data_IF_944709101984
#
_entry.id   IF_944709101984
#
_cell.length_a   1.000
_cell.length_b   1.000
_cell.length_c   1.000
_cell.angle_alpha   90.00
_cell.angle_beta   90.00
_cell.angle_gamma   90.00
#
_symmetry.space_group_name_H-M   'P 1'
#
loop_
_entity.id
_entity.type
_entity.pdbx_description
1 polymer ?
#
# COMPACT_ATOMS: atom_id res chain seq x y z
N UNK A 1 -3.46 -3.01 -6.11
CA UNK A 1 -2.93 -4.03 -5.62
C UNK A 1 -4.35 -4.71 -5.02
N UNK A 2 -4.43 -6.00 -5.36
CA UNK A 2 -5.01 -6.67 -4.75
C UNK A 2 -4.54 -6.97 -3.86
N UNK A 3 -5.85 -7.24 -2.41
CA UNK A 3 -5.42 -7.29 -1.09
C UNK A 3 -4.89 -9.10 -1.23
N UNK A 4 -3.84 -9.07 -0.31
CA UNK A 4 -3.51 -10.51 0.10
C UNK A 4 -4.86 -11.38 0.20
N UNK A 5 -5.39 -11.22 0.74
CA UNK A 5 -6.60 -11.67 1.16
C UNK A 5 -7.51 -11.83 0.45
N UNK A 6 -7.62 -11.33 -0.78
CA UNK A 6 -8.34 -11.25 -2.04
C UNK A 6 -7.71 -12.70 -3.21
N UNK A 7 -6.48 -12.72 -3.00
CA UNK A 7 -5.77 -13.11 -3.94
C UNK A 7 -5.73 -14.84 -2.99
N UNK A 8 -5.50 -15.25 -1.59
CA UNK A 8 -5.68 -16.26 -0.79
C UNK A 8 -7.15 -16.70 -1.22
N UNK A 9 -8.26 -15.71 -1.38
CA UNK A 9 -9.51 -16.16 -1.71
C UNK A 9 -9.56 -16.94 -2.72
N UNK A 10 -9.32 -16.44 -3.86
CA UNK A 10 -9.16 -16.92 -5.22
C UNK A 10 -8.53 -18.19 -5.63
N UNK A 11 -7.35 -18.52 -4.76
CA UNK A 11 -6.40 -19.51 -4.92
C UNK A 11 -7.63 -20.87 -4.76
N UNK A 12 -7.33 -21.45 -5.86
CA UNK A 12 -8.01 -23.08 -5.33
C UNK A 12 -6.81 -23.92 -4.80
N UNK A 13 -6.54 -23.90 -3.71
CA UNK A 13 -5.95 -24.91 -2.91
C UNK A 13 -5.48 -25.92 -3.26
N UNK A 14 -6.42 -27.35 -3.13
CA UNK A 14 -6.06 -28.00 -4.06
C UNK A 14 -5.33 -28.01 -5.60
N UNK A 15 -5.61 -27.70 -6.08
CA UNK A 15 -4.83 -27.50 -7.28
C UNK A 15 -3.34 -26.54 -6.97
N UNK A 16 -3.42 -25.90 -6.20
CA UNK A 16 -1.94 -25.67 -6.02
C UNK A 16 -1.11 -26.81 -4.99
N UNK A 17 -2.17 -27.60 -4.38
CA UNK A 17 -1.35 -28.44 -4.05
C UNK A 17 -0.82 -29.58 -4.92
N UNK A 18 -1.60 -30.07 -6.20
CA UNK A 18 -1.28 -30.41 -7.12
C UNK A 18 0.09 -30.22 -8.10
N UNK A 19 0.10 -28.40 -8.32
CA UNK A 19 1.29 -27.79 -8.94
C UNK A 19 2.68 -27.86 -8.36
N UNK A 20 2.62 -27.86 -6.44
CA UNK A 20 3.72 -28.07 -5.97
C UNK A 20 3.98 -29.25 -5.96
N UNK A 21 3.50 -30.45 -6.30
CA UNK A 21 3.97 -31.62 -6.04
C UNK A 21 3.51 -32.86 -4.39
N UNK A 22 2.30 -31.31 -3.49
CA UNK A 22 2.54 -32.25 -2.53
C UNK A 22 1.40 -32.70 -2.29
N UNK A 23 2.29 -34.41 -1.71
CA UNK A 23 1.48 -35.28 -1.53
C UNK A 23 0.33 -35.31 -0.40
N UNK A 24 -0.96 -35.49 -0.93
CA UNK A 24 -1.93 -35.56 0.08
C UNK A 24 -2.54 -36.69 -0.64
N UNK A 25 -4.38 -37.21 0.29
CA UNK A 25 -5.28 -37.43 -0.14
C UNK A 25 -6.59 -37.16 0.32
N UNK A 26 -7.58 -37.13 -0.90
CA UNK A 26 -8.79 -36.59 -0.33
C UNK A 26 -9.59 -37.20 0.54
N UNK A 27 -9.73 -36.48 1.96
CA UNK A 27 -10.93 -37.36 2.55
C UNK A 27 -12.23 -37.22 1.86
N UNK A 28 -13.07 -38.02 3.02
CA UNK A 28 -14.69 -37.81 2.70
C UNK A 28 -15.49 -36.37 2.87
N UNK A 29 -16.57 -36.11 1.92
CA UNK A 29 -17.55 -34.91 2.23
C UNK A 29 -18.45 -35.10 3.12
N UNK A 30 -17.87 -34.23 3.86
CA UNK A 30 -18.61 -34.26 5.59
C UNK A 30 -19.94 -32.92 5.58
N UNK A 31 -20.54 -33.00 6.48
CA UNK A 31 -21.56 -31.53 6.74
C UNK A 31 -20.33 -30.49 6.88
N UNK A 32 -19.54 -30.47 7.32
CA UNK A 32 -18.18 -29.50 7.02
C UNK A 32 -17.56 -28.91 6.36
N UNK A 33 -17.85 -29.86 4.71
CA UNK A 33 -17.17 -29.31 3.55
C UNK A 33 -16.10 -30.42 3.54
N UNK A 34 -15.41 -30.10 1.95
CA UNK A 34 -14.41 -31.27 1.51
C UNK A 34 -12.78 -31.02 2.40
N UNK A 35 -12.64 -32.16 2.65
CA UNK A 35 -11.26 -31.98 3.10
C UNK A 35 -9.66 -32.86 2.29
N UNK A 36 -8.97 -32.29 2.67
CA UNK A 36 -7.76 -33.20 2.34
C UNK A 36 -6.74 -33.35 3.53
N UNK A 37 -6.30 -34.38 3.52
CA UNK A 37 -5.19 -34.81 4.61
C UNK A 37 -3.68 -35.03 3.92
N UNK A 38 -3.05 -34.25 4.56
CA UNK A 38 -1.67 -34.16 3.63
C UNK A 38 -0.31 -34.47 4.57
N UNK A 39 0.43 -35.24 3.69
CA UNK A 39 1.09 -36.38 4.33
C UNK A 39 2.31 -35.64 5.22
N UNK A 40 3.19 -34.23 4.53
CA UNK A 40 3.75 -33.30 5.02
C UNK A 40 3.45 -32.05 5.72
N UNK A 41 3.69 -31.92 7.18
CA UNK A 41 3.70 -30.77 8.08
C UNK A 41 4.38 -29.55 7.50
N UNK A 42 4.54 -28.38 7.09
CA UNK A 42 5.51 -27.51 6.45
C UNK A 42 6.08 -26.60 7.86
N UNK A 43 5.10 -26.67 9.33
CA UNK A 43 5.79 -26.27 9.81
C UNK A 43 7.06 -26.80 10.59
N UNK A 44 6.47 -28.36 11.28
CA UNK A 44 7.39 -29.21 12.32
C UNK A 44 7.99 -30.50 11.15
N UNK A 45 7.78 -30.82 10.21
CA UNK A 45 8.36 -31.22 9.21
C UNK A 45 7.67 -33.24 9.33
N UNK A 46 6.67 -33.17 10.37
CA UNK A 46 6.30 -34.70 10.37
C UNK A 46 5.36 -35.13 9.16
N UNK A 47 5.84 -36.13 8.71
CA UNK A 47 5.45 -36.92 7.72
C UNK A 47 4.42 -38.18 7.79
N UNK A 48 3.68 -38.06 8.84
CA UNK A 48 2.33 -38.85 9.56
C UNK A 48 1.15 -38.93 8.62
N UNK A 49 0.85 -38.07 7.77
CA UNK A 49 0.01 -37.88 7.67
C UNK A 49 -0.95 -37.03 8.62
N UNK A 50 -0.74 -36.27 9.40
CA UNK A 50 -1.07 -35.51 10.09
C UNK A 50 -1.40 -34.19 10.25
N UNK A 51 -1.47 -33.98 9.18
CA UNK A 51 -2.34 -32.62 8.62
C UNK A 51 -3.58 -32.45 7.91
N UNK A 52 -4.52 -31.87 8.14
CA UNK A 52 -5.97 -31.82 7.98
C UNK A 52 -6.15 -30.62 7.44
N UNK A 53 -6.53 -30.56 6.31
CA UNK A 53 -7.50 -29.15 5.44
C UNK A 53 -8.64 -28.99 4.73
N UNK A 54 -9.20 -28.33 5.57
CA UNK A 54 -10.89 -28.21 5.15
C UNK A 54 -10.64 -27.20 3.69
N UNK A 55 -11.32 -27.31 2.81
CA UNK A 55 -11.08 -27.03 1.46
C UNK A 55 -12.50 -26.05 1.40
N UNK A 56 -13.24 -25.60 2.06
CA UNK A 56 -14.48 -25.02 2.08
C UNK A 56 -14.07 -24.21 2.69
N UNK A 57 -14.32 -24.24 4.24
CA UNK A 57 -13.34 -22.94 5.06
C UNK A 57 -11.98 -22.25 4.79
N UNK A 58 -11.01 -22.99 4.08
CA UNK A 58 -9.72 -22.75 4.11
C UNK A 58 -9.05 -22.58 5.19
N UNK A 59 -9.53 -23.58 6.58
CA UNK A 59 -8.84 -23.68 7.85
C UNK A 59 -8.51 -25.32 8.05
N UNK A 60 -6.88 -25.81 8.22
CA UNK A 60 -6.47 -26.71 8.80
C UNK A 60 -5.92 -27.02 10.04
N UNK A 61 -5.46 -27.96 10.42
CA UNK A 61 -4.86 -28.21 11.81
C UNK A 61 -3.60 -29.49 11.67
N UNK A 62 -2.64 -29.08 11.96
CA UNK A 62 -1.56 -30.15 12.27
C UNK A 62 -1.82 -30.94 13.90
N UNK A 63 -1.84 -32.43 13.72
CA UNK A 63 -1.79 -33.66 14.71
C UNK A 63 -1.02 -33.85 15.50
N UNK A 64 0.37 -33.54 14.72
CA UNK A 64 1.50 -34.05 14.91
C UNK A 64 1.84 -34.29 16.57
N UNK A 65 1.63 -32.76 17.44
CA UNK A 65 1.61 -32.64 18.65
C UNK A 65 2.91 -31.94 19.05
N UNK A 66 4.10 -31.52 18.25
CA UNK A 66 5.57 -31.36 17.77
C UNK A 66 5.17 -29.09 17.33
N UNK A 67 4.12 -28.79 17.66
CA UNK A 67 4.33 -27.65 17.45
C UNK A 67 4.63 -27.18 18.81
N UNK A 68 4.71 -26.07 18.82
CA UNK A 68 5.46 -24.64 20.29
C UNK A 68 4.14 -24.59 20.51
N UNK A 69 2.93 -24.31 19.77
CA UNK A 69 1.68 -23.90 20.26
C UNK A 69 0.55 -24.59 19.37
N UNK A 70 -0.69 -24.34 19.31
CA UNK A 70 -1.71 -25.37 18.82
C UNK A 70 -1.97 -24.26 16.84
N UNK A 71 -1.07 -24.62 16.16
CA UNK A 71 -1.18 -23.87 14.76
C UNK A 71 -1.90 -24.47 14.04
N UNK A 72 -2.53 -23.30 13.93
CA UNK A 72 -4.27 -23.38 13.38
C UNK A 72 -3.82 -23.00 11.57
N UNK A 73 -3.62 -23.76 11.02
CA UNK A 73 -3.46 -23.28 9.43
C UNK A 73 -4.29 -22.65 8.69
N UNK A 74 -4.11 -21.45 8.12
CA UNK A 74 -5.29 -21.30 7.15
C UNK A 74 -4.28 -20.90 5.85
N UNK A 75 -4.84 -20.70 4.71
CA UNK A 75 -3.93 -20.89 3.36
C UNK A 75 -3.09 -19.85 3.67
N UNK A 76 -2.79 -19.03 3.91
CA UNK A 76 -1.59 -17.82 4.47
C UNK A 76 -0.69 -18.44 4.84
N UNK A 77 -1.26 -19.06 6.13
CA UNK A 77 -0.69 -19.75 7.42
C UNK A 77 0.19 -20.95 6.26
N UNK A 78 -0.23 -21.75 5.84
CA UNK A 78 0.39 -23.24 4.87
C UNK A 78 1.30 -22.56 3.70
N UNK A 79 1.03 -21.94 3.23
CA UNK A 79 1.72 -21.45 1.84
C UNK A 79 3.16 -20.42 2.36
N UNK A 80 2.87 -19.62 3.04
CA UNK A 80 3.71 -19.19 3.85
C UNK A 80 5.06 -20.34 4.53
N UNK A 81 4.81 -20.81 5.45
CA UNK A 81 6.01 -21.71 5.73
C UNK A 81 6.11 -22.82 4.56
N UNK A 82 5.36 -23.22 3.59
CA UNK A 82 5.58 -24.31 2.92
C UNK A 82 6.81 -23.50 1.76
N UNK A 83 6.34 -22.10 1.35
CA UNK A 83 7.18 -21.36 0.33
C UNK A 83 8.60 -21.10 0.93
N UNK A 84 8.51 -20.83 2.17
CA UNK A 84 10.12 -20.10 3.03
C UNK A 84 9.94 -18.64 2.53
N UNK A 85 8.91 -17.84 1.84
CA UNK A 85 9.23 -16.84 1.13
C UNK A 85 9.04 -15.72 2.36
N UNK A 86 10.02 -14.53 1.53
CA UNK A 86 9.87 -13.27 2.87
C UNK A 86 8.65 -12.79 2.50
N UNK A 87 8.48 -11.66 3.64
CA UNK A 87 6.87 -11.41 3.36
C UNK A 87 7.13 -10.23 1.86
N UNK A 88 7.82 -9.77 1.37
CA UNK A 88 7.92 -9.28 -0.05
C UNK A 88 7.34 -10.46 -1.29
N UNK A 89 8.20 -11.23 -1.16
CA UNK A 89 8.44 -11.75 -2.08
C UNK A 89 6.94 -13.19 -1.86
N UNK A 90 6.55 -13.18 -0.98
CA UNK A 90 5.08 -13.94 -0.68
C UNK A 90 4.04 -13.67 -1.48
N UNK A 91 3.73 -12.29 -1.59
CA UNK A 91 2.44 -11.73 -2.21
C UNK A 91 2.70 -12.28 -4.32
N UNK A 92 4.16 -11.66 -4.47
CA UNK A 92 4.71 -12.21 -5.78
C UNK A 92 4.22 -13.81 -6.16
N UNK A 93 4.33 -14.69 -5.14
CA UNK A 93 4.39 -16.31 -5.18
C UNK A 93 3.21 -16.32 -5.10
N UNK A 94 2.12 -16.22 -4.35
CA UNK A 94 0.96 -16.36 -4.95
C UNK A 94 0.06 -15.88 -5.86
N UNK A 95 0.32 -14.80 -5.89
CA UNK A 95 -0.02 -14.50 -7.96
C UNK A 95 0.42 -14.87 -8.95
N UNK A 96 2.14 -15.24 -8.76
CA UNK A 96 1.99 -16.93 -9.90
C UNK A 96 1.73 -17.91 -9.60
N UNK A 97 0.95 -18.61 -8.52
CA UNK A 97 0.28 -19.55 -8.32
C UNK A 97 -0.64 -19.78 -8.76
N UNK A 98 -1.53 -18.19 -8.86
CA UNK A 98 -2.65 -18.24 -9.57
C UNK A 98 -2.64 -17.56 -10.94
N UNK A 99 -1.90 -17.37 -11.12
CA UNK A 99 -1.82 -16.80 -12.80
C UNK A 99 -2.01 -18.68 -13.09
N UNK A 100 -0.58 -19.25 -12.44
CA UNK A 100 -0.57 -20.70 -12.79
C UNK A 100 -2.07 -21.49 -13.07
N UNK A 101 -2.89 -21.08 -12.29
CA UNK A 101 -4.13 -21.76 -12.40
C UNK A 101 -5.43 -20.88 -13.28
N UNK A 102 -4.83 -19.92 -14.43
CA UNK A 102 -5.79 -19.55 -15.27
C UNK A 102 -6.06 -18.11 -14.61
N UNK A 103 -5.99 -17.82 -13.60
CA UNK A 103 -6.35 -16.41 -13.04
C UNK A 103 -5.82 -15.60 -13.88
N UNK A 104 -6.39 -14.47 -14.50
CA UNK A 104 -5.53 -13.06 -14.78
C UNK A 104 -5.76 -12.35 -14.11
N UNK A 105 -4.83 -11.67 -13.52
CA UNK A 105 -4.83 -10.30 -12.54
C UNK A 105 -6.03 -9.43 -13.32
N UNK A 106 -7.25 -9.12 -12.81
CA UNK A 106 -8.30 -8.06 -13.26
C UNK A 106 -7.33 -7.43 -13.59
N UNK A 107 -7.33 -7.07 -14.71
CA UNK A 107 -7.03 -5.70 -15.21
C UNK A 107 -8.26 -4.75 -14.25
N UNK A 108 -7.37 -3.86 -13.48
CA UNK A 108 -7.89 -3.19 -12.98
C UNK A 108 -8.39 -2.32 -14.39
N UNK A 109 -9.52 -2.30 -14.75
CA UNK A 109 -10.18 -1.23 -15.36
C UNK A 109 -9.78 -0.16 -14.51
N UNK A 110 -8.96 0.40 -14.63
CA UNK A 110 -8.50 1.79 -13.84
C UNK A 110 -10.19 2.18 -13.88
N UNK A 111 -11.03 1.53 -13.21
CA UNK A 111 -12.42 2.14 -12.64
C UNK A 111 -11.66 3.20 -11.77
N UNK A 112 -11.66 4.51 -12.78
CA UNK A 112 -11.20 6.03 -12.34
C UNK A 112 -12.08 5.99 -11.52
N UNK A 113 -11.47 5.93 -10.11
CA UNK A 113 -11.82 5.91 -8.70
C UNK A 113 -13.34 6.69 -9.12
N UNK A 114 -14.45 5.92 -9.01
CA UNK A 114 -15.99 6.89 -9.67
C UNK A 114 -15.55 7.87 -8.62
N UNK A 115 -15.64 9.12 -9.59
CA UNK A 115 -15.06 10.36 -9.24
C UNK A 115 -16.07 10.64 -7.86
N UNK A 116 -15.74 10.46 -6.58
CA UNK A 116 -16.24 11.17 -5.98
C UNK A 116 -15.16 12.39 -6.71
N UNK A 117 -15.37 13.33 -7.56
CA UNK A 117 -15.31 15.29 -7.64
C UNK A 117 -15.35 15.29 -6.46
N UNK A 118 -14.45 15.26 -5.33
CA UNK A 118 -14.53 16.50 -4.34
C UNK A 118 -15.06 18.11 -4.89
N UNK A 119 -15.92 18.27 -5.77
CA UNK A 119 -16.77 19.23 -5.79
C UNK A 119 -15.93 20.91 -5.08
N UNK A 120 -14.87 21.40 -4.97
CA UNK A 120 -14.46 21.79 -4.34
C UNK A 120 -12.56 22.26 -4.59
N UNK A 121 -12.34 23.07 -3.80
CA UNK A 121 -10.77 23.46 -3.74
C UNK A 121 -9.97 22.37 -2.60
N UNK A 122 -9.22 22.00 -2.87
CA UNK A 122 -8.37 20.78 -1.61
C UNK A 122 -8.31 21.83 -0.59
N UNK A 123 -9.10 21.40 0.55
CA UNK A 123 -8.38 22.20 2.00
C UNK A 123 -7.37 21.94 2.78
N UNK A 124 -6.01 22.35 2.21
CA UNK A 124 -5.00 22.46 3.40
C UNK A 124 -4.99 22.79 4.55
N UNK A 125 -4.58 21.62 5.49
CA UNK A 125 -4.31 22.03 7.05
C UNK A 125 -3.89 23.02 7.32
N UNK A 126 -4.60 23.75 8.21
CA UNK A 126 -3.42 25.34 8.92
C UNK A 126 -2.19 25.64 8.59
N UNK A 127 -1.74 26.36 8.02
CA UNK A 127 -0.52 26.40 7.38
C UNK A 127 -0.03 27.98 7.32
N UNK A 128 0.95 27.78 6.95
CA UNK A 128 1.82 29.28 6.86
C UNK A 128 2.54 29.36 5.24
N UNK A 129 2.29 30.46 4.63
CA UNK A 129 3.07 30.51 3.26
C UNK A 129 4.44 30.48 3.58
N UNK A 130 5.48 30.36 2.75
CA UNK A 130 6.60 30.34 2.38
C UNK A 130 6.82 31.83 1.23
N UNK A 131 8.36 32.39 2.38
CA UNK A 131 8.53 32.33 3.20
C UNK A 131 7.86 33.03 4.21
N UNK A 132 8.18 33.14 5.60
CA UNK A 132 7.28 33.37 6.37
C UNK A 132 8.36 34.50 7.41
N UNK A 133 7.63 35.95 6.87
CA UNK A 133 8.35 37.06 7.37
C UNK A 133 10.17 36.79 6.43
N UNK A 134 10.15 36.58 5.43
CA UNK A 134 11.14 36.35 4.61
C UNK A 134 12.35 35.33 5.16
N UNK A 135 11.94 34.28 6.11
CA UNK A 135 12.81 33.23 6.20
C UNK A 135 12.23 32.06 5.81
N UNK A 136 12.84 30.74 5.85
CA UNK A 136 12.42 29.47 5.52
C UNK A 136 12.50 28.73 6.57
N UNK A 137 11.86 27.53 6.98
CA UNK A 137 12.47 26.58 7.99
C UNK A 137 14.16 26.22 7.72
N UNK A 138 14.58 25.96 9.09
CA UNK A 138 15.99 25.51 8.47
C UNK A 138 16.52 24.14 7.76
N UNK A 139 15.03 23.13 7.87
CA UNK A 139 15.26 21.96 7.03
C UNK A 139 15.19 22.47 5.67
N UNK A 140 14.89 23.79 5.02
CA UNK A 140 15.01 24.23 3.46
C UNK A 140 16.14 24.22 3.12
N UNK A 141 16.54 25.65 4.10
CA UNK A 141 17.65 26.04 4.07
C UNK A 141 18.70 24.72 3.85
N UNK A 142 18.67 23.56 4.64
CA UNK A 142 19.91 22.79 4.34
C UNK A 142 19.46 21.77 3.13
N UNK A 143 18.38 22.34 2.41
CA UNK A 143 18.42 21.42 1.42
C UNK A 143 18.56 22.76 0.37
N UNK A 144 19.18 23.67 0.38
CA UNK A 144 19.46 24.96 -0.16
C UNK A 144 18.02 25.53 -1.22
N UNK A 145 17.43 25.11 -0.43
CA UNK A 145 15.52 25.56 -1.25
C UNK A 145 15.91 27.51 -0.77
N UNK A 146 15.67 28.37 -1.60
CA UNK A 146 15.60 29.39 -2.00
C UNK A 146 13.90 30.00 -1.61
N UNK A 147 14.28 31.35 -0.75
CA UNK A 147 12.39 32.05 -1.17
C UNK A 147 11.81 31.88 -2.05
N UNK A 148 12.61 31.72 -3.29
CA UNK A 148 11.94 32.39 -4.17
C UNK A 148 11.59 31.19 -5.07
N UNK A 149 12.36 29.77 -4.65
CA UNK A 149 11.90 28.84 -5.07
C UNK A 149 10.93 27.80 -4.10
N UNK A 150 10.71 28.53 -2.54
CA UNK A 150 9.43 27.85 -2.55
C UNK A 150 8.30 28.30 -2.70
N UNK A 151 8.68 29.61 -3.07
CA UNK A 151 6.93 30.42 -3.86
C UNK A 151 6.48 29.34 -5.00
N UNK A 152 8.13 29.59 -5.93
CA UNK A 152 7.75 28.90 -7.19
C UNK A 152 6.93 27.02 -7.13
N UNK A 153 6.94 26.51 -6.09
CA UNK A 153 6.53 25.46 -5.53
C UNK A 153 5.66 25.70 -4.80
N UNK A 154 5.06 26.83 -4.48
CA UNK A 154 3.97 26.53 -3.81
C UNK A 154 3.77 25.97 -2.19
N UNK A 155 5.27 25.92 -1.78
CA UNK A 155 5.69 25.42 -0.29
C UNK A 155 5.05 25.75 0.57
N UNK A 156 4.13 25.35 1.72
CA UNK A 156 3.74 25.82 2.80
C UNK A 156 4.58 25.37 4.06
N UNK A 157 3.75 26.02 5.28
CA UNK A 157 4.62 25.11 6.42
C UNK A 157 3.01 25.11 7.42
N UNK A 158 3.08 23.50 7.50
CA UNK A 158 2.23 23.45 8.67
C UNK A 158 3.03 23.14 10.08
N UNK A 159 2.64 24.13 11.37
CA UNK A 159 3.10 24.06 12.47
C UNK A 159 2.65 22.91 13.45
N UNK A 160 1.13 23.13 13.28
CA UNK A 160 -0.10 22.08 13.87
C UNK A 160 -1.19 22.65 12.98
N UNK A 161 -1.90 21.35 12.59
CA UNK A 161 -2.97 21.26 11.27
C UNK A 161 -3.49 20.04 11.26
N UNK A 162 -4.40 19.91 10.70
CA UNK A 162 -5.36 18.75 10.35
C UNK A 162 -5.95 18.98 9.13
N UNK A 163 -5.76 17.64 8.42
CA UNK A 163 -6.37 17.74 7.68
C UNK A 163 -7.87 16.99 7.56
N UNK A 164 -9.24 17.17 7.24
CA UNK A 164 -10.76 16.56 7.59
C UNK A 164 -10.74 15.62 6.49
N UNK A 165 -11.10 14.59 6.69
CA UNK A 165 -11.89 12.79 5.70
C UNK A 165 -13.17 12.72 6.47
N UNK A 166 -13.95 12.03 6.06
CA UNK A 166 -15.04 11.25 6.44
C UNK A 166 -14.58 9.59 5.99
N UNK A 167 -14.61 9.12 7.37
CA UNK A 167 -14.34 8.11 7.59
C UNK A 167 -15.00 7.05 7.34
N UNK A 168 -14.70 6.40 5.74
CA UNK A 168 -15.21 5.07 5.31
C UNK A 168 -16.04 4.35 5.70
N UNK A 169 -15.43 3.74 7.35
CA UNK A 169 -16.02 2.89 7.83
C UNK A 169 -17.25 3.86 8.99
N UNK A 170 -16.98 4.37 9.84
CA UNK A 170 -18.02 5.15 10.14
C UNK A 170 -18.72 5.91 10.17
N UNK A 171 -18.45 6.85 8.41
CA UNK A 171 -18.91 7.95 7.78
C UNK A 171 -19.18 9.25 8.91
N UNK A 172 -18.00 9.27 10.18
CA UNK A 172 -17.80 10.44 10.67
C UNK A 172 -16.47 10.79 9.97
N UNK A 173 -16.98 12.99 10.23
CA UNK A 173 -15.21 13.18 9.95
C UNK A 173 -14.41 13.21 11.08
N UNK A 174 -13.18 13.00 10.37
CA UNK A 174 -11.95 12.72 11.11
C UNK A 174 -10.76 13.41 10.85
N UNK A 175 -9.63 13.93 11.39
CA UNK A 175 -8.98 14.63 11.12
C UNK A 175 -7.48 13.91 10.96
N UNK A 176 -6.71 14.13 10.01
CA UNK A 176 -4.99 13.62 9.81
C UNK A 176 -4.36 14.39 10.34
N UNK A 177 -3.37 14.38 11.11
CA UNK A 177 -2.51 15.48 11.39
C UNK A 177 -1.32 15.47 10.87
N UNK A 178 -0.96 16.77 10.40
CA UNK A 178 0.19 16.86 9.74
C UNK A 178 1.20 18.00 10.08
N UNK A 179 1.34 17.83 11.72
CA UNK A 179 1.75 18.70 12.52
C UNK A 179 3.43 18.75 11.76
N UNK A 180 4.33 19.98 12.03
CA UNK A 180 5.63 19.65 11.81
C UNK A 180 6.00 19.44 10.58
N UNK A 181 5.04 19.82 9.12
CA UNK A 181 5.42 19.23 7.93
C UNK A 181 5.60 20.29 7.07
N UNK A 182 6.35 20.14 6.18
CA UNK A 182 6.15 20.94 5.00
C UNK A 182 5.25 20.39 3.66
N UNK A 183 4.05 21.70 3.56
CA UNK A 183 3.18 20.80 2.78
C UNK A 183 3.67 20.92 1.02
N UNK A 184 3.50 20.50 0.36
CA UNK A 184 4.29 20.05 -0.90
C UNK A 184 2.76 20.00 -1.52
N UNK A 185 2.25 20.97 -2.46
CA UNK A 185 0.73 21.27 -2.89
C UNK A 185 1.35 20.35 -4.97
N UNK A 186 0.24 19.50 -4.80
CA UNK A 186 0.67 18.61 -6.03
C UNK A 186 -0.80 19.01 -7.25
N UNK A 187 -0.48 19.51 -8.24
CA UNK A 187 -0.93 19.75 -9.57
C UNK A 187 -1.51 19.32 -10.34
N UNK A 188 -2.77 18.78 -10.87
CA UNK A 188 -3.13 18.51 -12.55
C UNK A 188 -2.03 19.04 -13.59
N UNK A 189 -2.17 18.37 -14.80
CA UNK A 189 -1.67 19.75 -15.92
C UNK A 189 -2.30 20.82 -16.17
N UNK A 190 -3.61 21.25 -15.70
CA UNK A 190 -4.21 22.48 -15.58
C UNK A 190 -3.87 23.17 -14.69
N UNK A 191 -3.05 22.75 -13.96
CA UNK A 191 -2.60 23.95 -12.77
C UNK A 191 -3.87 23.82 -11.79
N UNK A 192 -5.18 22.42 -11.71
CA UNK A 192 -5.58 22.74 -10.65
C UNK A 192 -5.01 21.82 -9.44
N UNK A 193 -4.97 22.41 -8.09
CA UNK A 193 -4.55 21.53 -6.87
C UNK A 193 -5.28 20.11 -6.95
N UNK A 194 -4.75 19.22 -6.76
CA UNK A 194 -5.77 17.89 -6.41
C UNK A 194 -5.30 16.91 -5.39
N UNK A 195 -4.08 17.56 -4.75
CA UNK A 195 -3.49 16.35 -3.46
C UNK A 195 -2.71 17.36 -3.07
N UNK A 196 -2.13 16.75 -1.89
CA UNK A 196 -0.71 17.79 -1.21
C UNK A 196 0.23 16.55 -0.75
N UNK A 197 1.12 16.81 -0.29
CA UNK A 197 2.20 16.25 0.34
C UNK A 197 2.75 16.94 1.82
N UNK A 198 2.46 15.65 2.39
CA UNK A 198 3.28 16.54 3.90
C UNK A 198 4.42 16.14 4.50
N UNK A 199 5.52 16.54 4.57
CA UNK A 199 7.04 16.30 4.84
C UNK A 199 7.46 16.76 5.88
N UNK A 200 7.54 15.86 7.00
CA UNK A 200 8.20 15.92 8.19
C UNK A 200 9.43 15.73 8.52
N UNK A 201 9.79 17.22 8.75
CA UNK A 201 10.94 18.37 9.11
C UNK A 201 11.88 17.93 10.52
N UNK A 202 11.56 17.34 11.52
CA UNK A 202 12.01 17.19 13.00
C UNK A 202 12.71 15.71 12.59
N UNK A 203 12.21 14.53 11.64
CA UNK A 203 13.13 13.59 11.62
C UNK A 203 12.65 12.61 12.56
N UNK A 204 11.32 12.39 13.43
CA UNK A 204 10.67 12.01 14.50
C UNK A 204 9.22 11.15 13.81
N UNK A 205 8.72 11.38 12.93
CA UNK A 205 7.82 10.92 12.59
C UNK A 205 7.76 10.16 12.07
N UNK A 206 7.74 8.70 12.53
CA UNK A 206 7.40 7.13 11.81
C UNK A 206 7.21 6.96 10.11
N UNK A 207 6.64 8.23 9.58
CA UNK A 207 6.33 8.30 8.03
C UNK A 207 6.85 9.99 7.48
N UNK A 208 8.25 9.78 6.99
CA UNK A 208 8.66 11.11 6.66
C UNK A 208 7.88 11.82 5.44
N UNK A 209 7.27 11.06 4.85
CA UNK A 209 6.23 11.62 3.61
C UNK A 209 4.58 11.30 4.17
N UNK A 210 3.72 12.04 4.18
CA UNK A 210 2.41 11.66 4.66
C UNK A 210 1.16 12.23 3.34
N UNK A 211 0.31 11.37 2.54
CA UNK A 211 -1.07 11.99 1.81
C UNK A 211 -1.87 11.93 3.20
N UNK A 212 -2.36 12.88 2.45
CA UNK A 212 -3.56 13.51 3.00
C UNK A 212 -5.08 11.85 2.74
N UNK A 213 -5.54 11.64 3.47
CA UNK A 213 -6.88 10.67 3.44
C UNK A 213 -7.93 11.14 2.66
N UNK A 214 -8.38 10.72 1.81
CA UNK A 214 -9.22 10.64 0.71
C UNK A 214 -9.01 11.50 -0.48
N UNK A 215 -7.45 11.59 -0.24
CA UNK A 215 -7.40 12.78 -1.82
C UNK A 215 -6.20 11.61 -2.46
N UNK A 216 -5.92 12.01 -3.54
CA UNK A 216 -5.57 10.89 -4.80
C UNK A 216 -3.80 11.29 -3.96
N UNK A 217 -3.49 9.64 -3.93
CA UNK A 217 -2.14 9.14 -3.89
C UNK A 217 -1.21 9.46 -4.61
N UNK A 218 0.14 9.48 -4.15
CA UNK A 218 1.48 8.55 -5.35
C UNK A 218 0.86 7.98 -6.30
N UNK A 219 1.12 8.88 -7.74
CA UNK A 219 1.39 7.55 -9.09
C UNK A 219 -0.13 8.02 -9.80
N UNK A 220 -0.98 9.16 -9.48
CA UNK A 220 -1.86 9.41 -10.23
C UNK A 220 -1.38 10.84 -10.93
N UNK A 221 -0.62 11.66 -10.17
CA UNK A 221 -0.37 13.34 -10.90
C UNK A 221 1.44 13.38 -11.02
N UNK A 222 1.91 13.70 -11.99
CA UNK A 222 3.34 14.21 -12.14
C UNK A 222 3.31 15.49 -11.43
N UNK A 223 4.43 15.62 -10.29
CA UNK A 223 4.59 16.90 -9.45
C UNK A 223 5.62 17.70 -10.57
N UNK A 224 4.92 19.15 -10.40
CA UNK A 224 5.26 19.96 -11.43
C UNK A 224 5.13 19.89 -12.76
N UNK A 225 4.36 18.87 -12.79
CA UNK A 225 3.91 18.19 -14.68
C UNK A 225 3.18 19.65 -15.05
N UNK A 226 2.43 20.65 -14.46
CA UNK A 226 1.92 21.63 -14.94
C UNK A 226 2.86 22.43 -15.93
N UNK A 227 4.02 22.94 -14.74
CA UNK A 227 4.72 23.61 -15.41
C UNK A 227 5.77 22.87 -17.03
N UNK A 228 5.95 21.69 -16.55
CA UNK A 228 6.49 20.77 -17.75
C UNK A 228 5.35 20.88 -18.97
N UNK A 229 4.37 21.24 -19.35
CA UNK A 229 3.60 21.54 -20.66
C UNK A 229 4.11 22.29 -21.74
N UNK A 230 4.23 21.82 -22.83
CA UNK A 230 4.76 22.26 -23.82
C UNK A 230 6.49 22.64 -23.68
N UNK A 231 7.02 22.00 -22.82
CA UNK A 231 8.70 21.69 -22.68
C UNK A 231 9.00 21.50 -23.86
N UNK A 232 10.17 21.48 -24.35
CA UNK A 232 11.36 20.41 -25.57
C UNK A 232 11.53 19.92 -24.82
N UNK A 233 11.93 20.19 -23.55
CA UNK A 233 12.51 19.41 -22.53
C UNK A 233 12.60 18.76 -21.22
N UNK A 234 12.45 17.78 -21.01
CA UNK A 234 11.54 17.59 -19.38
C UNK A 234 12.60 17.04 -18.88
N UNK A 235 12.97 16.87 -17.13
CA UNK A 235 14.09 16.01 -16.43
C UNK A 235 13.33 15.65 -15.60
N UNK A 236 13.22 14.33 -15.40
CA UNK A 236 12.16 13.65 -14.15
C UNK A 236 13.30 12.84 -13.35
N UNK A 237 12.67 13.12 -12.17
CA UNK A 237 13.38 12.72 -10.60
C UNK A 237 12.15 12.14 -9.67
N UNK A 238 12.98 11.56 -9.05
CA UNK A 238 11.73 9.96 -8.16
C UNK A 238 11.50 11.43 -6.99
N UNK A 239 11.77 12.27 -6.60
CA UNK A 239 11.20 12.35 -5.45
C UNK A 239 10.72 14.03 -5.52
N UNK A 240 9.84 14.70 -4.90
CA UNK A 240 9.47 16.06 -4.92
C UNK A 240 10.78 17.06 -4.67
N UNK A 241 11.72 16.55 -3.78
CA UNK A 241 13.26 17.52 -3.40
C UNK A 241 13.84 17.62 -4.54
N UNK A 242 13.99 16.57 -5.28
CA UNK A 242 15.18 16.27 -6.14
C UNK A 242 14.67 17.19 -7.57
N UNK A 243 13.24 17.37 -7.81
CA UNK A 243 12.79 18.22 -8.83
C UNK A 243 13.39 19.78 -8.60
N UNK A 244 13.05 19.71 -7.28
CA UNK A 244 13.34 21.52 -6.64
C UNK A 244 14.88 21.26 -7.19
N UNK A 245 15.39 20.50 -6.59
CA UNK A 245 16.96 20.38 -7.00
C UNK A 245 17.57 20.66 -8.50
N UNK A 246 16.72 20.48 -9.47
CA UNK A 246 17.26 20.56 -10.39
C UNK A 246 16.54 21.58 -11.14
N UNK A 247 15.48 22.95 -10.51
CA UNK A 247 15.12 24.17 -10.75
C UNK A 247 16.34 25.23 -10.03
N UNK A 248 17.61 24.98 -9.54
CA UNK A 248 17.95 25.96 -9.08
C UNK A 248 18.50 26.88 -9.99
#
# INVERSE_FOLDING_TARGET
MSDLKELLTELDFEQWLDMEGIIYRRGGVSTRGREVNIKECPVCGSSNWKVYFNLTNGVGKCFAGDHPEEIQFNKLVFLKHYSGKSRRDFEEYVQNALISQGWAPKKEEVVLASKVELEGPVALPRHYELPIDGRLPDYLVERHISPDLAKYFDLRYCVEGKHAYVDPYTDQVKGQAFDMRILIPVYDLDGVMKTFQGRDITGAAERRYLFPMQLPASGKFLYNGHNAVGKQTVVVCEGAFDVMGVKR
#
